data_IF_875874968562
#
_entry.id   IF_875874968562
#
_cell.length_a   1.000
_cell.length_b   1.000
_cell.length_c   1.000
_cell.angle_alpha   90.00
_cell.angle_beta   90.00
_cell.angle_gamma   90.00
#
_symmetry.space_group_name_H-M   'P 1'
#
loop_
_entity.id
_entity.type
_entity.pdbx_description
1 polymer ?
#
# COMPACT_ATOMS: atom_id res chain seq x y z
N UNK A 1 -8.11 2.97 8.15
CA UNK A 1 -7.25 3.42 7.29
C UNK A 1 -5.70 2.54 7.68
N UNK A 2 -5.10 2.42 6.40
CA UNK A 2 -3.78 1.47 6.57
C UNK A 2 -2.67 2.36 6.92
N UNK A 3 -1.60 2.09 7.40
CA UNK A 3 -0.19 3.05 7.31
C UNK A 3 0.96 1.92 6.48
N UNK A 4 1.36 1.90 6.03
CA UNK A 4 2.68 1.50 5.14
C UNK A 4 3.86 1.76 6.10
N UNK A 5 4.43 1.21 6.73
CA UNK A 5 5.74 1.63 7.93
C UNK A 5 6.85 0.88 7.30
N UNK A 6 8.09 1.45 7.44
CA UNK A 6 9.45 0.47 7.14
C UNK A 6 9.97 -0.16 8.11
N UNK A 7 9.90 -1.71 8.20
CA UNK A 7 9.98 -2.52 9.45
C UNK A 7 11.64 -2.33 10.04
N UNK A 8 12.48 -1.87 9.65
CA UNK A 8 13.88 -1.92 10.02
C UNK A 8 13.96 -0.62 11.70
N UNK A 9 12.90 -0.68 12.01
CA UNK A 9 12.21 0.54 13.26
C UNK A 9 11.85 -1.00 14.35
N UNK A 10 11.82 -2.39 13.68
CA UNK A 10 11.39 -3.48 15.29
C UNK A 10 12.93 -3.60 15.30
N UNK A 11 13.78 -3.77 15.26
CA UNK A 11 14.74 -4.10 15.77
C UNK A 11 15.70 -3.28 17.11
N UNK A 12 14.95 -1.57 16.82
CA UNK A 12 15.81 -1.11 17.23
C UNK A 12 14.33 -0.02 18.98
N UNK A 13 13.39 -1.17 18.89
CA UNK A 13 11.95 -0.13 18.55
C UNK A 13 10.93 -0.06 19.54
N UNK A 14 11.79 -0.43 20.77
CA UNK A 14 10.29 1.00 21.87
C UNK A 14 11.04 1.81 21.73
N UNK A 15 12.20 2.30 21.01
CA UNK A 15 12.03 3.63 20.84
C UNK A 15 11.28 4.92 19.85
N UNK A 16 10.83 3.89 18.80
CA UNK A 16 10.24 4.61 17.69
C UNK A 16 8.68 4.13 17.77
N UNK A 17 8.09 3.35 18.28
CA UNK A 17 6.81 3.23 18.72
C UNK A 17 6.49 4.15 19.69
N UNK A 18 7.20 4.52 20.60
CA UNK A 18 7.38 5.54 21.63
C UNK A 18 7.48 7.19 20.85
N UNK A 19 8.26 7.13 19.62
CA UNK A 19 8.37 8.48 19.44
C UNK A 19 6.92 8.75 18.69
N UNK A 20 6.61 7.30 17.85
CA UNK A 20 5.23 7.83 17.25
C UNK A 20 4.10 7.70 17.98
N UNK A 21 4.04 7.40 19.39
CA UNK A 21 3.30 7.31 20.56
C UNK A 21 2.90 9.07 21.00
N UNK A 22 3.87 10.00 20.70
CA UNK A 22 3.64 11.48 20.80
C UNK A 22 2.43 11.97 20.40
N UNK A 23 2.46 11.56 19.05
CA UNK A 23 1.25 12.10 17.62
C UNK A 23 0.07 10.79 17.95
N UNK A 24 0.48 9.73 18.05
CA UNK A 24 -1.21 8.86 17.94
C UNK A 24 -0.89 8.15 19.50
N UNK A 25 -1.57 8.48 20.54
CA UNK A 25 -2.38 7.77 21.60
C UNK A 25 -2.05 6.58 21.41
N UNK A 26 -1.16 5.49 21.68
CA UNK A 26 -1.18 3.84 21.51
C UNK A 26 -1.95 3.01 21.50
N UNK A 27 -2.89 3.35 22.32
CA UNK A 27 -4.32 2.94 22.15
C UNK A 27 -4.83 2.46 20.78
N UNK A 28 -4.64 1.38 20.58
CA UNK A 28 -5.74 0.89 19.26
C UNK A 28 -4.62 0.99 17.38
N UNK A 29 -3.43 0.89 17.17
CA UNK A 29 -2.75 0.68 15.92
C UNK A 29 -2.59 -0.76 16.06
N UNK A 30 -2.93 -1.51 15.23
CA UNK A 30 -2.83 -2.89 15.01
C UNK A 30 -2.20 -3.34 13.99
N UNK A 31 -1.15 -4.07 13.96
CA UNK A 31 -0.19 -4.82 12.94
C UNK A 31 -0.41 -5.91 12.16
N UNK A 32 -1.15 -5.53 10.79
CA UNK A 32 -0.99 -6.85 10.41
C UNK A 32 -0.27 -7.27 9.56
N UNK A 33 0.23 -8.28 10.10
CA UNK A 33 1.03 -9.92 9.86
C UNK A 33 0.57 -10.32 8.81
N UNK A 34 -0.48 -10.34 7.98
CA UNK A 34 -0.73 -11.13 6.77
C UNK A 34 -1.03 -10.11 5.52
N UNK A 35 -0.03 -9.30 5.58
CA UNK A 35 0.17 -8.41 4.48
C UNK A 35 1.42 -8.35 4.32
N UNK A 36 1.64 -8.25 2.64
CA UNK A 36 2.53 -8.31 2.15
C UNK A 36 3.22 -6.71 1.41
N UNK A 37 4.14 -6.42 1.01
CA UNK A 37 4.56 -5.45 0.23
C UNK A 37 5.29 -5.36 -1.01
N UNK A 38 4.87 -5.67 -2.32
CA UNK A 38 5.73 -5.39 -3.25
C UNK A 38 5.65 -3.67 -3.46
N UNK A 39 7.16 -2.95 -4.14
CA UNK A 39 7.51 -1.88 -4.60
C UNK A 39 7.53 -2.48 -5.87
N UNK A 40 7.12 -1.51 -6.93
CA UNK A 40 6.99 -1.20 -8.32
C UNK A 40 7.54 0.37 -8.86
N UNK A 41 8.84 0.50 -9.39
CA UNK A 41 9.15 1.48 -9.73
C UNK A 41 9.89 1.15 -11.21
N UNK A 42 10.24 2.88 -11.67
CA UNK A 42 10.69 2.18 -12.88
C UNK A 42 10.02 3.73 -14.30
N UNK A 43 10.88 4.15 -14.85
CA UNK A 43 10.55 4.71 -16.60
C UNK A 43 8.94 4.42 -16.72
N UNK A 44 9.08 3.22 -16.89
CA UNK A 44 7.74 2.30 -17.60
C UNK A 44 6.96 2.09 -16.13
N UNK A 45 6.91 2.43 -15.27
CA UNK A 45 6.42 1.67 -13.96
C UNK A 45 4.49 2.20 -14.00
N UNK A 46 3.81 3.40 -14.57
CA UNK A 46 2.63 3.94 -14.72
C UNK A 46 2.30 3.30 -15.81
N UNK A 47 2.87 3.22 -16.89
CA UNK A 47 2.06 2.37 -18.45
C UNK A 47 2.22 0.34 -18.06
N UNK A 48 3.06 0.10 -17.47
CA UNK A 48 3.08 -1.01 -16.85
C UNK A 48 1.89 -1.89 -16.22
N UNK A 49 1.72 -1.20 -14.86
CA UNK A 49 0.53 -1.36 -13.93
C UNK A 49 -0.97 -0.78 -14.39
N UNK A 50 -1.10 0.26 -15.51
CA UNK A 50 -2.12 0.47 -16.49
C UNK A 50 -2.60 -0.55 -17.46
N UNK A 51 -1.34 -1.72 -17.73
CA UNK A 51 -1.91 -2.38 -18.74
C UNK A 51 -2.35 -3.84 -17.60
N UNK A 52 -1.65 -3.96 -16.60
CA UNK A 52 -1.64 -5.48 -15.41
C UNK A 52 -3.03 -5.08 -14.90
N UNK A 53 -3.52 -4.06 -14.29
CA UNK A 53 -4.53 -3.47 -13.47
C UNK A 53 -6.00 -3.92 -13.69
N UNK A 54 -6.83 -3.74 -13.19
CA UNK A 54 -7.86 -4.14 -12.92
C UNK A 54 -9.41 -2.87 -13.28
N UNK A 55 -8.05 -1.47 -12.79
CA UNK A 55 -8.21 -0.01 -12.32
C UNK A 55 -7.64 1.15 -12.54
N UNK A 56 -7.72 2.08 -12.98
CA UNK A 56 -7.24 3.16 -13.58
C UNK A 56 -5.96 3.44 -12.55
N UNK A 57 -4.66 3.52 -13.11
CA UNK A 57 -3.49 4.02 -12.58
C UNK A 57 -2.97 5.35 -12.17
N UNK A 58 -3.92 6.08 -13.13
CA UNK A 58 -3.86 7.35 -13.23
C UNK A 58 -4.49 8.17 -12.16
N UNK A 59 -5.64 7.32 -11.18
CA UNK A 59 -5.90 7.73 -10.54
C UNK A 59 -5.23 7.69 -8.77
N UNK A 60 -3.84 6.98 -8.67
CA UNK A 60 -3.38 7.15 -7.88
C UNK A 60 -2.15 7.87 -8.19
N UNK A 61 -1.90 9.24 -6.83
CA UNK A 61 -1.11 10.04 -6.57
C UNK A 61 -0.81 10.06 -5.56
N UNK A 62 -0.17 11.38 -4.54
CA UNK A 62 -0.37 11.59 -3.07
C UNK A 62 -1.33 11.62 -2.36
N UNK A 63 -2.43 12.04 -2.79
CA UNK A 63 -3.76 12.20 -2.25
C UNK A 63 -4.41 11.17 -2.08
N UNK A 64 -4.23 9.94 -3.19
CA UNK A 64 -5.56 8.93 -3.77
C UNK A 64 -4.53 7.27 -3.49
N UNK A 65 -5.24 6.59 -3.30
CA UNK A 65 -5.07 5.29 -3.76
C UNK A 65 -5.92 4.42 -4.11
N UNK A 66 -5.98 3.40 -4.88
CA UNK A 66 -7.03 2.27 -5.06
C UNK A 66 -6.81 1.04 -4.90
N UNK A 67 -8.05 0.10 -4.64
CA UNK A 67 -7.88 -1.35 -4.74
C UNK A 67 -7.86 -1.53 -6.36
N UNK A 68 -7.32 -2.68 -6.78
CA UNK A 68 -7.25 -3.29 -8.14
C UNK A 68 -7.35 -4.76 -7.80
N UNK A 69 -7.57 -5.17 -8.88
CA UNK A 69 -6.97 -6.76 -9.08
C UNK A 69 -5.85 -7.12 -10.59
N UNK A 70 -5.02 -8.33 -10.29
CA UNK A 70 -4.58 -8.79 -11.29
C UNK A 70 -5.65 -9.65 -11.92
N UNK A 71 -5.71 -10.01 -13.25
CA UNK A 71 -6.62 -10.62 -13.97
C UNK A 71 -5.48 -11.47 -15.03
N UNK A 72 -6.30 -12.68 -15.44
CA UNK A 72 -5.83 -13.33 -16.44
C UNK A 72 -5.84 -13.16 -17.91
N UNK A 73 -5.07 -13.20 -18.71
CA UNK A 73 -5.32 -13.09 -20.07
C UNK A 73 -7.26 -13.38 -20.70
N UNK A 74 -7.67 -14.69 -19.65
CA UNK A 74 -9.42 -14.84 -20.34
C UNK A 74 -9.95 -13.96 -19.02
N UNK A 75 -9.93 -12.99 -18.62
CA UNK A 75 -10.41 -12.41 -17.68
C UNK A 75 -11.02 -13.43 -16.52
N UNK A 76 -9.83 -14.22 -15.48
CA UNK A 76 -10.29 -15.07 -14.48
C UNK A 76 -9.48 -13.93 -13.52
N UNK A 77 -9.83 -14.14 -12.27
CA UNK A 77 -9.32 -13.24 -10.83
C UNK A 77 -8.26 -14.06 -10.32
N UNK A 78 -7.13 -13.50 -10.33
CA UNK A 78 -5.57 -13.72 -9.92
C UNK A 78 -5.44 -13.41 -8.52
N UNK A 79 -5.19 -12.05 -8.41
CA UNK A 79 -4.97 -11.05 -7.39
C UNK A 79 -5.42 -10.21 -6.95
N UNK A 80 -5.45 -9.81 -5.52
CA UNK A 80 -6.18 -8.56 -5.16
C UNK A 80 -5.29 -7.48 -4.57
N UNK A 81 -5.18 -6.68 -4.57
CA UNK A 81 -4.03 -5.43 -3.88
C UNK A 81 -4.38 -4.17 -3.67
N UNK A 82 -4.05 -3.42 -2.62
CA UNK A 82 -4.29 -2.11 -2.65
C UNK A 82 -3.15 -1.19 -3.22
N UNK A 83 -3.03 0.05 -3.90
CA UNK A 83 -1.96 0.43 -4.50
C UNK A 83 -2.11 1.68 -4.03
N UNK A 84 -1.04 2.01 -3.70
CA UNK A 84 -0.55 3.41 -2.80
C UNK A 84 1.23 4.01 -3.62
N UNK A 85 1.10 5.31 -4.05
CA UNK A 85 1.82 6.48 -4.24
C UNK A 85 3.04 5.91 -3.68
N UNK A 86 4.05 6.24 -3.74
CA UNK A 86 5.80 6.27 -2.72
C UNK A 86 6.80 6.50 -3.60
N UNK A 87 7.13 7.88 -3.07
CA UNK A 87 8.58 8.15 -4.03
C UNK A 87 8.04 8.67 -5.40
N UNK A 88 9.03 7.67 -6.19
CA UNK A 88 9.18 7.34 -7.38
C UNK A 88 7.88 6.46 -8.27
N UNK A 89 7.81 5.61 -7.22
CA UNK A 89 6.97 4.65 -7.50
C UNK A 89 6.02 3.89 -6.78
N UNK A 90 5.62 2.77 -6.69
CA UNK A 90 4.06 2.47 -5.90
C UNK A 90 4.10 1.33 -5.43
N UNK A 91 3.72 1.57 -3.60
CA UNK A 91 3.56 0.24 -3.15
C UNK A 91 2.22 -0.55 -3.64
N UNK A 92 2.29 -2.03 -3.76
CA UNK A 92 1.28 -2.80 -3.59
C UNK A 92 1.39 -3.46 -2.31
N UNK A 93 -0.11 -3.38 -1.84
CA UNK A 93 -0.58 -3.76 -0.78
C UNK A 93 -1.44 -5.17 -0.96
N UNK A 94 -0.55 -6.58 -0.57
CA UNK A 94 -1.33 -7.81 -0.86
C UNK A 94 -1.25 -8.74 0.14
N UNK A 95 -2.34 -9.94 0.21
CA UNK A 95 -1.86 -10.81 1.44
C UNK A 95 -0.80 -11.70 1.33
N UNK A 96 -0.16 -11.24 1.87
CA UNK A 96 1.11 -11.77 2.22
C UNK A 96 1.04 -13.80 2.05
N UNK A 97 0.19 -14.30 2.18
CA UNK A 97 0.50 -15.65 1.13
C UNK A 97 0.56 -15.35 -0.11
N UNK A 98 0.13 -14.60 -0.56
CA UNK A 98 -0.16 -14.16 -2.12
C UNK A 98 1.31 -13.44 -2.73
N UNK A 99 1.91 -12.89 -2.05
CA UNK A 99 2.61 -11.70 -2.07
C UNK A 99 4.00 -12.74 -3.15
N UNK A 100 4.59 -14.10 -3.48
CA UNK A 100 5.31 -14.78 -4.41
C UNK A 100 4.68 -15.25 -5.32
N UNK A 101 3.48 -14.75 -5.06
CA UNK A 101 2.60 -15.54 -6.68
C UNK A 101 2.49 -14.14 -7.50
N UNK A 102 1.79 -13.14 -6.77
CA UNK A 102 1.90 -11.88 -7.30
C UNK A 102 3.28 -11.20 -8.17
N UNK A 103 4.78 -11.34 -7.22
CA UNK A 103 5.55 -10.78 -7.21
C UNK A 103 5.76 -11.79 -8.86
N UNK A 104 5.77 -13.23 -9.08
CA UNK A 104 6.65 -13.73 -10.02
C UNK A 104 5.24 -13.71 -11.40
N UNK A 105 4.71 -13.50 -10.97
CA UNK A 105 3.23 -13.00 -12.10
C UNK A 105 3.67 -11.73 -12.82
N UNK A 106 3.80 -10.90 -11.70
CA UNK A 106 3.86 -9.66 -12.48
C UNK A 106 5.69 -9.48 -13.22
N UNK A 107 6.39 -10.32 -12.69
CA UNK A 107 7.84 -10.89 -12.82
C UNK A 107 8.28 -10.69 -14.36
N UNK A 108 6.91 -12.15 -14.83
CA UNK A 108 6.65 -12.60 -16.27
C UNK A 108 6.19 -11.65 -17.15
N UNK A 109 5.40 -10.40 -16.74
CA UNK A 109 4.58 -9.68 -17.91
C UNK A 109 5.54 -8.65 -17.77
N UNK A 110 6.72 -8.36 -16.90
CA UNK A 110 7.78 -7.02 -16.61
C UNK A 110 8.65 -7.15 -18.40
N UNK A 111 8.97 -7.81 -18.79
CA UNK A 111 9.47 -8.41 -20.59
C UNK A 111 10.90 -7.00 -20.21
N UNK A 112 10.36 -6.26 -21.45
CA UNK A 112 10.86 -5.34 -21.79
C UNK A 112 11.19 -3.89 -21.00
N UNK A 113 9.96 -3.74 -20.27
CA UNK A 113 9.80 -2.89 -19.47
C UNK A 113 10.49 -2.20 -18.69
N UNK A 114 11.00 -1.01 -18.41
CA UNK A 114 11.99 -0.45 -17.72
C UNK A 114 11.46 -0.15 -15.98
N UNK A 115 10.89 -1.44 -15.85
CA UNK A 115 10.63 -1.75 -14.18
C UNK A 115 11.45 -2.18 -13.49
N UNK A 116 11.36 -1.76 -12.30
CA UNK A 116 12.20 -2.98 -11.34
C UNK A 116 10.26 -3.22 -10.17
N UNK A 117 10.66 -4.42 -10.01
CA UNK A 117 10.10 -4.97 -8.92
C UNK A 117 10.84 -5.57 -7.63
N UNK A 118 10.33 -4.88 -6.95
CA UNK A 118 10.79 -5.84 -5.11
C UNK A 118 10.36 -5.94 -4.22
N UNK A 119 10.59 -7.39 -3.58
CA UNK A 119 9.29 -7.56 -2.39
C UNK A 119 9.81 -7.09 -1.17
N UNK A 120 9.17 -6.39 -0.78
CA UNK A 120 10.01 -5.24 0.57
C UNK A 120 8.82 -5.88 1.91
N UNK A 121 8.43 -6.81 2.08
CA UNK A 121 7.25 -7.51 3.03
C UNK A 121 8.32 -7.80 3.99
N UNK A 122 9.30 -7.80 3.96
CA UNK A 122 10.47 -7.73 5.57
C UNK A 122 10.71 -6.32 5.68
N UNK A 123 10.30 -5.18 4.79
CA UNK A 123 11.40 -4.18 5.09
C UNK A 123 10.08 -3.02 5.61
N UNK A 124 8.87 -4.03 5.46
CA UNK A 124 7.68 -2.71 5.47
C UNK A 124 6.87 -3.70 6.73
N UNK A 125 5.84 -2.76 6.80
CA UNK A 125 4.63 -3.55 7.47
C UNK A 125 3.61 -2.68 7.37
N UNK A 126 2.26 -3.09 7.42
CA UNK A 126 0.90 -2.46 7.11
C UNK A 126 0.93 -2.72 8.89
N UNK A 127 -0.05 -1.52 9.01
CA UNK A 127 -0.72 -1.23 10.33
C UNK A 127 -1.91 -0.30 10.35
N UNK A 128 -2.70 -0.85 11.06
CA UNK A 128 -4.48 -0.30 10.41
C UNK A 128 -4.51 0.47 12.40
N UNK A 129 -5.48 1.36 11.88
CA UNK A 129 -6.23 2.10 13.15
C UNK A 129 -7.39 2.85 12.66
N UNK A 130 -7.91 3.37 13.93
CA UNK A 130 -9.38 3.84 13.81
C UNK A 130 -9.32 5.10 12.83
N UNK A 131 -10.19 5.26 12.19
CA UNK A 131 -10.89 6.02 10.94
C UNK A 131 -10.97 7.52 11.66
N UNK A 132 -11.22 7.65 13.44
CA UNK A 132 -11.57 8.77 13.56
C UNK A 132 -10.02 9.37 14.20
N UNK A 133 -9.31 9.07 14.39
CA UNK A 133 -7.82 9.52 14.17
C UNK A 133 -7.16 9.73 12.87
N UNK A 134 -7.56 8.90 11.77
CA UNK A 134 -6.91 9.85 10.79
C UNK A 134 -7.51 10.62 10.27
N UNK A 135 -9.02 10.96 10.55
CA UNK A 135 -9.78 12.48 9.96
C UNK A 135 -8.80 13.30 11.08
N UNK A 136 -8.00 13.36 12.15
CA UNK A 136 -7.40 14.03 12.83
C UNK A 136 -6.03 14.98 12.54
N UNK A 137 -5.76 13.78 11.04
CA UNK A 137 -4.52 14.63 10.33
C UNK A 137 -4.84 16.04 9.62
N UNK A 138 -3.54 16.64 9.38
CA UNK A 138 -4.34 18.15 8.40
C UNK A 138 -4.45 17.39 7.38
N UNK A 139 -5.67 18.21 6.34
CA UNK A 139 -6.12 17.67 5.27
C UNK A 139 -6.88 16.56 4.66
N UNK A 140 -6.41 15.95 6.10
CA UNK A 140 -7.41 14.35 5.59
C UNK A 140 -8.98 14.52 5.23
N UNK A 141 -9.64 13.87 4.47
CA UNK A 141 -10.67 13.75 4.24
C UNK A 141 -11.44 12.02 4.35
N UNK A 142 -12.64 12.08 4.99
CA UNK A 142 -13.66 11.19 4.51
C UNK A 142 -14.12 10.81 3.27
N UNK A 143 -12.75 10.24 2.45
CA UNK A 143 -13.76 9.53 1.10
C UNK A 143 -12.33 8.41 1.11
N UNK A 144 -12.86 7.34 -0.03
CA UNK A 144 -12.28 5.85 -0.06
C UNK A 144 -11.12 6.19 -0.62
N UNK A 145 -9.93 5.71 -0.38
CA UNK A 145 -8.51 5.89 -0.99
C UNK A 145 -8.17 7.36 -0.90
N UNK A 146 -8.77 7.94 -0.19
CA UNK A 146 -8.00 8.97 0.17
C UNK A 146 -6.96 9.19 1.35
N UNK A 147 -5.75 9.49 0.72
CA UNK A 147 -4.43 9.31 1.47
C UNK A 147 -3.37 10.61 1.80
N UNK A 148 -2.74 10.62 2.68
CA UNK A 148 -2.25 11.40 3.56
C UNK A 148 -0.46 11.26 3.53
N UNK A 149 0.33 11.88 3.04
CA UNK A 149 1.95 11.63 3.84
C UNK A 149 2.04 11.85 4.72
N UNK A 150 3.11 11.00 5.85
CA UNK A 150 3.53 11.06 6.54
C UNK A 150 4.90 10.24 7.02
N UNK A 151 5.48 11.41 7.09
CA UNK A 151 7.04 11.45 6.74
C UNK A 151 7.84 10.31 5.62
N UNK A 152 7.11 10.57 4.49
CA UNK A 152 7.59 9.68 3.46
C UNK A 152 6.70 8.43 3.17
N UNK A 153 5.77 8.07 4.13
CA UNK A 153 5.09 6.98 3.40
C UNK A 153 3.78 7.25 3.84
N UNK A 154 2.40 6.46 3.34
CA UNK A 154 1.66 6.61 2.71
C UNK A 154 0.43 6.72 3.68
N UNK A 155 -0.15 7.02 4.46
CA UNK A 155 -1.65 6.66 5.32
C UNK A 155 -2.68 7.06 4.61
N UNK A 156 -3.86 5.45 4.24
CA UNK A 156 -4.76 6.27 3.57
C UNK A 156 -6.10 5.09 3.88
N UNK A 157 -7.40 5.81 3.97
CA UNK A 157 -8.89 5.07 3.85
C UNK A 157 -8.54 3.54 2.68
N UNK A 158 -9.35 2.82 3.14
CA UNK A 158 -9.39 1.47 2.40
C UNK A 158 -9.74 1.91 1.14
N UNK A 159 -9.52 2.15 0.27
CA UNK A 159 -10.37 2.37 -0.82
C UNK A 159 -10.97 0.87 -1.63
N UNK A 160 -11.47 0.34 -0.65
CA UNK A 160 -12.44 -1.19 -1.04
C UNK A 160 -14.23 -0.94 -0.70
N UNK A 161 -13.72 0.19 0.08
CA UNK A 161 -15.45 0.18 0.95
C UNK A 161 -15.62 2.02 1.70
N UNK A 162 -16.31 2.24 2.01
CA UNK A 162 -16.64 3.37 2.66
C UNK A 162 -17.03 3.33 4.05
N UNK A 163 -17.64 2.18 3.90
CA UNK A 163 -18.63 1.43 5.25
C UNK A 163 -17.42 0.66 6.01
N UNK A 164 -16.45 -0.13 5.42
CA UNK A 164 -15.54 -0.61 5.86
C UNK A 164 -14.00 -0.12 6.85
N UNK A 165 -14.44 1.28 7.39
CA UNK A 165 -13.91 2.07 8.03
C UNK A 165 -14.62 2.29 9.01
N UNK A 166 -15.79 1.75 9.49
CA UNK A 166 -16.23 2.21 10.85
C UNK A 166 -16.15 0.97 11.87
#
# INVERSE_FOLDING_TARGET
PFLIIRSNIYEKSNYIILRHQSIMNTQNVYILEDRGILYINGADAEEFLQNMISNDINKVNEDNSCFASLLSPQGKFLFAFIIAKHKSGYFIDCEKSQTEGLFKQLSIYKLRSKVEIMNLSNEFVVAAFNKEKFLKFEGAKDEPGYTIKYREDPILLDPRNKDLGA
#
